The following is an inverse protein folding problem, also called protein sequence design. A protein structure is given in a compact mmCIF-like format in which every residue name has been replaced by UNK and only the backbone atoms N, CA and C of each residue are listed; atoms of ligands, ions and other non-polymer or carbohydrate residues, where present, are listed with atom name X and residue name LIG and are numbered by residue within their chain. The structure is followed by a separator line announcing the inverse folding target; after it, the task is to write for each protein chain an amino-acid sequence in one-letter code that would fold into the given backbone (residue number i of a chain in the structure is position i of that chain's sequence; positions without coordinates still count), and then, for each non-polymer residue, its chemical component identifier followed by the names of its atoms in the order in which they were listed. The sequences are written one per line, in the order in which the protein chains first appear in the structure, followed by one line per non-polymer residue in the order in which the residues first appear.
data_IF_467360885274
#
_entry.id   IF_467360885274
#
_cell.length_a   1.000
_cell.length_b   1.000
_cell.length_c   1.000
_cell.angle_alpha   90.00
_cell.angle_beta   90.00
_cell.angle_gamma   90.00
#
_symmetry.space_group_name_H-M   'P 1'
#
loop_
_entity.id
_entity.type
_entity.pdbx_description
1 polymer ?
#
# COMPACT_ATOMS: atom_id res chain seq x y z
N UNK A 1 11.18 7.33 -20.16
CA UNK A 1 11.04 7.09 -18.79
C UNK A 1 10.29 6.02 -18.35
N UNK A 2 9.98 4.91 -17.62
CA UNK A 2 8.72 3.55 -17.20
C UNK A 2 8.96 3.86 -16.04
N UNK A 3 7.81 4.44 -15.35
CA UNK A 3 7.52 4.15 -14.07
C UNK A 3 6.54 3.04 -13.42
N UNK A 4 6.21 2.99 -12.89
CA UNK A 4 5.25 1.42 -11.94
C UNK A 4 4.34 1.49 -10.75
N UNK A 5 3.59 2.20 -10.83
CA UNK A 5 2.40 2.11 -9.60
C UNK A 5 1.47 1.17 -8.95
N UNK A 6 1.68 0.66 -7.46
CA UNK A 6 1.51 -0.64 -7.13
C UNK A 6 0.83 0.24 -6.18
N UNK A 7 -0.82 -0.14 -5.43
CA UNK A 7 -1.16 0.58 -4.32
C UNK A 7 -1.00 -0.24 -3.66
N UNK A 8 -0.61 -0.29 -2.07
CA UNK A 8 -0.91 -1.32 -1.16
C UNK A 8 -1.74 -2.06 -1.32
N UNK A 9 -1.52 -3.54 -0.42
CA UNK A 9 -2.84 -4.09 -0.37
C UNK A 9 -4.14 -4.22 0.55
N UNK A 10 -5.02 -4.68 0.79
CA UNK A 10 -6.48 -4.54 1.26
C UNK A 10 -6.03 -4.58 2.68
N UNK A 11 -6.40 -3.66 2.89
CA UNK A 11 -6.51 -4.05 4.64
C UNK A 11 -8.02 -4.23 5.54
N UNK A 12 -8.63 -4.43 6.70
CA UNK A 12 -9.86 -4.75 7.26
C UNK A 12 -10.41 -3.01 6.93
N UNK A 13 -9.78 -1.67 7.39
CA UNK A 13 -10.41 -0.37 7.02
C UNK A 13 -10.94 -0.36 5.73
N UNK A 14 -9.89 -0.58 4.43
CA UNK A 14 -10.54 -0.47 2.96
C UNK A 14 -11.24 -1.18 2.60
N UNK A 15 -11.52 -2.70 3.38
CA UNK A 15 -12.18 -3.93 3.10
C UNK A 15 -13.80 -3.48 3.36
N UNK A 16 -14.22 -2.49 4.62
CA UNK A 16 -15.46 -2.28 4.70
C UNK A 16 -15.60 -0.49 4.81
N UNK A 17 -14.89 0.01 3.50
CA UNK A 17 -14.98 1.17 3.28
C UNK A 17 -15.13 2.02 4.21
N UNK A 18 -13.75 1.95 5.38
CA UNK A 18 -13.51 3.03 6.56
C UNK A 18 -12.40 3.57 6.07
N UNK A 19 -12.78 5.05 6.03
CA UNK A 19 -11.37 5.90 5.72
C UNK A 19 -10.01 5.90 6.61
N UNK A 20 -9.45 5.79 5.98
CA UNK A 20 -7.59 5.11 6.49
C UNK A 20 -7.20 6.15 6.68
N UNK A 21 -7.00 7.27 5.96
CA UNK A 21 -6.31 8.28 5.47
C UNK A 21 -4.73 7.67 6.65
N UNK A 22 -4.44 8.58 7.00
CA UNK A 22 -2.69 8.55 7.97
C UNK A 22 -2.33 7.37 8.77
N UNK A 23 -3.47 7.12 9.30
CA UNK A 23 -3.68 5.53 10.14
C UNK A 23 -2.72 4.50 9.81
N UNK A 24 -1.95 4.05 10.73
CA UNK A 24 -0.99 3.30 10.10
C UNK A 24 -2.10 1.67 10.08
N UNK A 25 -3.07 1.17 9.69
CA UNK A 25 -3.72 -0.12 9.82
C UNK A 25 -3.13 -1.12 8.97
N UNK A 26 -2.59 -2.03 9.65
CA UNK A 26 -1.35 -3.04 8.90
C UNK A 26 -2.35 -3.98 7.42
N UNK A 27 -1.88 -4.81 6.85
CA UNK A 27 -2.35 -5.21 6.19
C UNK A 27 -3.06 -6.46 6.44
N UNK A 28 -4.28 -6.97 5.96
CA UNK A 28 -4.96 -8.09 5.42
C UNK A 28 -4.54 -9.68 5.30
N UNK A 29 -4.59 -10.45 5.24
CA UNK A 29 -4.00 -12.04 4.51
C UNK A 29 -4.57 -11.80 3.19
N UNK A 30 -5.73 -11.29 2.92
CA UNK A 30 -6.06 -11.25 1.48
C UNK A 30 -4.97 -9.92 1.11
N UNK A 31 -4.58 -9.11 1.78
CA UNK A 31 -3.65 -7.68 0.99
C UNK A 31 -2.28 -8.37 0.94
N UNK A 32 -1.85 -9.03 1.98
CA UNK A 32 -0.33 -9.61 1.77
C UNK A 32 -0.57 -10.55 0.66
N UNK A 33 -1.52 -11.33 0.39
CA UNK A 33 -1.78 -12.06 -0.91
C UNK A 33 -1.76 -11.68 -1.71
N UNK A 34 -2.06 -10.22 -1.91
CA UNK A 34 -2.10 -9.54 -3.27
C UNK A 34 -0.53 -8.93 -3.35
N UNK A 35 0.05 -8.31 -2.32
CA UNK A 35 0.96 -8.22 -2.56
C UNK A 35 2.41 -8.92 -2.91
N UNK A 36 1.94 -10.09 -2.77
CA UNK A 36 2.45 -11.22 -3.43
C UNK A 36 2.66 -11.45 -5.01
N UNK A 37 0.96 -11.23 -4.49
CA UNK A 37 1.14 -11.63 -6.57
C UNK A 37 1.41 -10.78 -7.72
N UNK A 38 1.49 -8.95 -6.67
CA UNK A 38 1.86 -8.26 -7.41
C UNK A 38 3.27 -8.31 -7.75
N UNK A 39 4.10 -8.91 -6.62
CA UNK A 39 5.35 -8.81 -6.91
C UNK A 39 5.55 -10.03 -8.59
N UNK A 40 5.20 -11.37 -8.32
CA UNK A 40 5.30 -12.02 -9.24
C UNK A 40 4.38 -11.35 -10.40
N UNK A 41 3.65 -10.85 -10.74
CA UNK A 41 3.32 -10.31 -12.02
C UNK A 41 4.17 -9.08 -12.33
N UNK A 42 4.77 -8.42 -11.22
CA UNK A 42 6.02 -7.38 -11.66
C UNK A 42 7.19 -8.23 -12.54
N UNK A 43 7.99 -8.89 -11.10
CA UNK A 43 8.63 -10.26 -11.96
C UNK A 43 8.61 -9.93 -13.41
N UNK A 44 7.44 -10.75 -13.74
CA UNK A 44 7.15 -11.24 -15.01
C UNK A 44 7.25 -10.48 -16.32
N UNK A 45 7.15 -9.55 -16.08
CA UNK A 45 6.90 -8.02 -16.77
C UNK A 45 8.89 -7.63 -17.35
N UNK A 46 9.12 -7.10 -15.83
CA UNK A 46 10.52 -6.78 -15.95
C UNK A 46 11.57 -8.00 -16.03
N UNK A 47 11.45 -9.31 -15.69
CA UNK A 47 12.49 -9.99 -15.97
C UNK A 47 13.73 -9.69 -14.71
N UNK A 48 14.66 -9.72 -15.43
CA UNK A 48 16.39 -9.40 -15.06
C UNK A 48 16.12 -7.97 -14.67
N UNK A 49 15.46 -6.99 -15.85
CA UNK A 49 16.09 -5.46 -15.49
C UNK A 49 14.86 -4.99 -14.03
N UNK A 50 14.65 -5.63 -13.67
CA UNK A 50 13.62 -5.61 -11.97
C UNK A 50 14.94 -5.03 -11.22
N UNK A 51 15.86 -5.05 -10.95
CA UNK A 51 16.47 -4.79 -10.35
C UNK A 51 17.40 -3.57 -10.62
N UNK A 52 17.02 -2.94 -11.25
CA UNK A 52 17.68 -1.68 -12.27
C UNK A 52 16.80 -0.82 -11.65
N UNK A 53 15.29 -0.95 -11.04
CA UNK A 53 14.56 0.15 -11.08
C UNK A 53 14.65 0.88 -9.41
N UNK A 54 14.07 1.99 -9.52
CA UNK A 54 14.76 3.06 -8.25
C UNK A 54 13.21 2.05 -7.36
N UNK A 55 12.97 1.82 -6.01
CA UNK A 55 11.62 1.20 -5.56
C UNK A 55 11.97 2.37 -4.19
N UNK A 56 10.40 3.03 -4.40
CA UNK A 56 9.77 3.82 -3.34
C UNK A 56 8.81 3.53 -2.61
N UNK A 57 8.51 4.18 -1.41
CA UNK A 57 7.39 3.67 -0.92
C UNK A 57 6.69 4.87 0.09
N UNK A 58 5.61 5.04 0.54
CA UNK A 58 5.30 6.00 1.40
C UNK A 58 6.17 5.36 2.46
N UNK A 59 6.33 5.87 3.78
CA UNK A 59 6.58 5.53 5.43
C UNK A 59 5.12 4.86 6.11
N UNK A 60 4.17 4.91 5.51
CA UNK A 60 3.11 3.67 6.28
C UNK A 60 3.58 2.31 6.05
N UNK A 61 3.20 1.74 7.42
CA UNK A 61 3.38 0.11 7.69
C UNK A 61 2.81 -0.21 6.14
N UNK A 62 1.72 -0.08 5.98
CA UNK A 62 0.88 -1.17 4.90
C UNK A 62 1.70 -1.28 3.75
N UNK A 63 2.14 0.53 3.19
CA UNK A 63 2.73 0.31 2.06
C UNK A 63 4.18 -0.08 2.06
N UNK A 64 4.80 -0.25 3.17
CA UNK A 64 6.07 -0.79 3.73
C UNK A 64 6.37 -2.25 3.24
N UNK A 65 5.46 -3.09 4.03
CA UNK A 65 4.85 -4.65 4.09
C UNK A 65 4.36 -4.58 2.59
N UNK A 66 3.63 -3.96 1.88
CA UNK A 66 3.50 -4.16 0.41
C UNK A 66 4.71 -4.43 -0.36
N UNK A 67 5.70 -3.28 -0.20
CA UNK A 67 6.80 -3.23 -0.92
C UNK A 67 7.75 -4.96 -0.53
N UNK A 68 8.17 -4.91 1.02
CA UNK A 68 8.84 -5.95 0.83
C UNK A 68 8.29 -7.62 0.86
N UNK A 69 6.64 -7.77 0.49
CA UNK A 69 6.17 -9.10 0.05
C UNK A 69 6.50 -8.91 -1.67
N UNK A 70 6.12 -7.70 -1.92
CA UNK A 70 6.25 -7.61 -3.15
C UNK A 70 8.07 -7.92 -3.96
N UNK A 71 9.12 -7.45 -3.08
CA UNK A 71 10.43 -7.55 -3.40
C UNK A 71 10.69 -9.35 -3.19
N UNK A 72 10.02 -9.46 -2.21
CA UNK A 72 10.39 -11.07 -1.68
C UNK A 72 10.07 -11.74 -2.89
N UNK A 73 8.76 -11.67 -3.29
CA UNK A 73 8.36 -12.82 -4.54
C UNK A 73 8.65 -12.77 -5.68
N UNK A 74 9.55 -11.36 -5.82
CA UNK A 74 10.51 -11.20 -7.03
C UNK A 74 12.08 -11.68 -7.22
N UNK A 75 11.99 -12.42 -5.67
CA UNK A 75 13.76 -12.11 -5.09
C UNK A 75 14.46 -11.52 -5.30
N UNK A 76 14.31 -10.43 -4.94
CA UNK A 76 15.28 -9.01 -4.89
C UNK A 76 15.12 -9.01 -3.26
N UNK A 77 16.18 -8.27 -2.44
CA UNK A 77 16.23 -7.91 -1.01
C UNK A 77 15.33 -7.24 -0.77
N UNK A 78 14.25 -7.65 0.47
CA UNK A 78 12.82 -7.17 0.68
C UNK A 78 13.36 -5.88 1.39
N UNK A 79 14.08 -5.31 1.86
CA UNK A 79 13.97 -3.73 2.58
C UNK A 79 14.61 -3.03 1.96
N UNK A 80 15.52 -3.49 0.57
CA UNK A 80 16.12 -2.51 -0.08
C UNK A 80 15.40 -1.58 -0.58
N UNK A 81 15.06 -0.31 -0.39
CA UNK A 81 14.14 0.56 -1.22
C UNK A 81 14.13 1.65 -0.24
N UNK A 82 13.54 2.73 -0.90
CA UNK A 82 13.51 4.33 -0.22
C UNK A 82 12.34 4.60 0.28
N UNK A 83 11.95 4.88 1.72
CA UNK A 83 10.44 5.73 1.57
C UNK A 83 10.43 7.01 1.65
N UNK A 84 9.61 7.75 1.25
CA UNK A 84 8.96 9.31 0.74
C UNK A 84 7.76 9.65 1.51
N UNK A 85 8.27 10.56 2.42
CA UNK A 85 7.05 11.37 3.14
C UNK A 85 5.75 12.29 1.53
N UNK A 86 6.40 12.19 0.84
CA UNK A 86 5.46 13.35 -0.52
C UNK A 86 4.41 12.18 0.01
N UNK A 87 4.47 10.52 -0.47
CA UNK A 87 3.68 9.54 -1.22
C UNK A 87 2.79 9.32 0.12
N UNK A 88 2.64 9.61 1.20
CA UNK A 88 1.69 9.17 2.30
C UNK A 88 0.38 9.80 1.95
N UNK A 89 -0.76 8.97 2.23
CA UNK A 89 -1.72 8.99 2.17
C UNK A 89 -2.64 10.16 2.94
N UNK A 90 -3.41 11.05 1.87
CA UNK A 90 -4.90 12.06 2.56
C UNK A 90 -4.65 11.92 3.59
N UNK A 91 -4.83 12.82 4.36
CA UNK A 91 -5.35 12.75 6.05
C UNK A 91 -6.95 13.23 5.49
N UNK A 92 -7.89 12.53 6.52
CA UNK A 92 -8.94 12.18 6.58
C UNK A 92 -9.35 13.58 8.03
N UNK A 93 -8.65 13.74 8.41
CA UNK A 93 -8.37 14.39 9.83
C UNK A 93 -9.48 13.51 10.62
N UNK A 94 -10.26 14.32 11.03
CA UNK A 94 -11.20 13.80 12.51
C UNK A 94 -12.34 12.44 11.82
N UNK A 95 -12.23 12.70 10.29
CA UNK A 95 -13.06 11.77 9.78
C UNK A 95 -12.46 10.46 9.33
N UNK A 96 -11.38 10.22 9.39
CA UNK A 96 -10.34 9.01 9.95
C UNK A 96 -11.08 7.89 10.86
N UNK A 97 -11.03 7.04 10.60
CA UNK A 97 -11.82 6.07 10.95
C UNK A 97 -13.01 5.61 11.38
N UNK A 98 -13.75 6.76 10.39
CA UNK A 98 -15.34 6.58 9.86
C UNK A 98 -15.54 6.15 8.93
N UNK A 99 -16.63 5.14 8.14
CA UNK A 99 -17.49 5.07 7.09
C UNK A 99 -18.04 5.79 7.06
N UNK A 100 -17.96 5.98 5.03
CA UNK A 100 -19.06 7.36 4.90
C UNK A 100 -20.79 7.24 5.47
N UNK A 101 -21.15 6.17 5.61
CA UNK A 101 -22.59 5.99 6.34
C UNK A 101 -22.08 6.52 7.87
N UNK A 102 -21.27 6.17 8.36
CA UNK A 102 -21.16 6.87 9.92
C UNK A 102 -21.05 7.87 9.82
N UNK A 103 -20.07 9.00 8.99
CA UNK A 103 -20.25 10.38 9.44
C UNK A 103 -21.53 11.06 8.69
N UNK A 104 -22.71 10.52 7.59
CA UNK A 104 -23.63 10.92 7.64
C UNK A 104 -24.89 11.38 8.70
N UNK A 105 -24.12 10.36 9.65
CA UNK A 105 -25.22 10.32 11.12
C UNK A 105 -24.57 11.41 11.99
N UNK A 106 -23.02 11.18 11.88
CA UNK A 106 -22.21 11.87 12.73
C UNK A 106 -22.47 13.42 12.39
N UNK A 107 -22.18 13.93 11.56
CA UNK A 107 -22.36 15.06 10.38
C UNK A 107 -23.42 15.28 9.69
N UNK A 108 -24.39 15.53 10.33
CA UNK A 108 -25.53 15.81 9.24
C UNK A 108 -25.91 17.17 9.03
N UNK A 109 -25.76 17.29 7.35
CA UNK A 109 -26.00 18.83 6.23
C UNK A 109 -26.50 19.75 7.53
#
# INVERSE_FOLDING_TARGET
MLVYVIRHGQTDWNAIRRLQGQKDIPLNDFGRSQAVGNGKTLSAILGPTAKEFDYVASPLGRTRETMELLRGAMGLDPTHYCTDERLVEVSFGDWEGYTLPELKLSFPD
#
